data_IF_931468693439
#
_entry.id   IF_931468693439
#
_cell.length_a   1.000
_cell.length_b   1.000
_cell.length_c   1.000
_cell.angle_alpha   90.00
_cell.angle_beta   90.00
_cell.angle_gamma   90.00
#
_symmetry.space_group_name_H-M   'P 1'
#
loop_
_entity.id
_entity.type
_entity.pdbx_description
1 polymer ?
#
# COMPACT_ATOMS: atom_id res chain seq x y z
N UNK A 1 -19.96 -20.42 -21.05
CA UNK A 1 -18.76 -20.91 -20.56
C UNK A 1 -17.45 -20.14 -21.27
N UNK A 2 -17.46 -19.56 -22.34
CA UNK A 2 -16.18 -19.10 -22.97
C UNK A 2 -16.07 -17.69 -21.97
N UNK A 3 -17.23 -17.07 -21.16
CA UNK A 3 -16.51 -15.45 -20.75
C UNK A 3 -16.21 -15.82 -18.92
N UNK A 4 -16.18 -17.18 -19.13
CA UNK A 4 -15.54 -17.48 -17.93
C UNK A 4 -14.46 -18.14 -17.72
N UNK A 5 -13.96 -18.55 -18.64
CA UNK A 5 -12.49 -19.09 -19.07
C UNK A 5 -11.55 -18.03 -19.35
N UNK A 6 -12.51 -16.83 -20.48
CA UNK A 6 -11.67 -15.57 -20.72
C UNK A 6 -11.25 -14.68 -19.64
N UNK A 7 -11.99 -14.41 -18.74
CA UNK A 7 -11.84 -13.72 -17.14
C UNK A 7 -10.75 -14.75 -16.25
N UNK A 8 -10.62 -16.03 -16.08
CA UNK A 8 -9.79 -16.82 -16.10
C UNK A 8 -8.12 -16.89 -16.43
N UNK A 9 -8.31 -16.21 -17.86
CA UNK A 9 -6.85 -16.57 -18.91
C UNK A 9 -6.10 -14.92 -18.52
N UNK A 10 -7.07 -14.25 -18.42
CA UNK A 10 -6.39 -12.74 -18.45
C UNK A 10 -6.01 -12.50 -16.66
N UNK A 11 -6.42 -13.40 -15.88
CA UNK A 11 -5.59 -13.41 -14.66
C UNK A 11 -4.53 -14.32 -14.56
N UNK A 12 -4.51 -15.08 -15.30
CA UNK A 12 -3.32 -16.12 -15.25
C UNK A 12 -2.08 -15.05 -16.38
N UNK A 13 -2.46 -14.50 -17.09
CA UNK A 13 -1.49 -13.41 -18.00
C UNK A 13 -1.18 -12.60 -17.17
N UNK A 14 -1.75 -11.68 -16.23
CA UNK A 14 -1.71 -11.43 -15.81
C UNK A 14 -0.51 -11.51 -14.20
N UNK A 15 -0.98 -12.77 -13.77
CA UNK A 15 0.58 -13.64 -13.17
C UNK A 15 1.88 -13.98 -13.42
N UNK A 16 1.53 -14.48 -15.17
CA UNK A 16 3.01 -14.47 -15.71
C UNK A 16 3.56 -13.05 -15.97
N UNK A 17 2.59 -12.15 -16.56
CA UNK A 17 3.45 -10.68 -16.31
C UNK A 17 4.06 -9.86 -15.30
N UNK A 18 3.32 -10.11 -14.07
CA UNK A 18 4.16 -9.70 -12.87
C UNK A 18 5.31 -11.07 -12.37
N UNK A 19 5.48 -12.22 -12.47
CA UNK A 19 6.56 -12.98 -13.09
C UNK A 19 7.45 -12.90 -13.72
N UNK A 20 7.45 -12.25 -14.91
CA UNK A 20 8.15 -11.89 -15.93
C UNK A 20 8.98 -10.72 -15.48
N UNK A 21 8.59 -9.42 -15.66
CA UNK A 21 9.01 -8.57 -14.52
C UNK A 21 9.56 -8.72 -13.67
N UNK A 22 9.18 -9.69 -12.59
CA UNK A 22 10.11 -9.65 -11.57
C UNK A 22 11.08 -11.23 -11.96
N UNK A 23 11.25 -11.77 -12.77
CA UNK A 23 12.60 -12.53 -13.32
C UNK A 23 13.43 -11.68 -13.81
N UNK A 24 13.35 -10.38 -14.57
CA UNK A 24 13.57 -9.39 -15.22
C UNK A 24 14.56 -8.97 -14.14
N UNK A 25 14.33 -8.16 -13.49
CA UNK A 25 14.66 -7.45 -12.30
C UNK A 25 15.96 -8.88 -11.48
N UNK A 26 15.83 -10.02 -11.26
CA UNK A 26 16.47 -10.75 -10.65
C UNK A 26 18.31 -11.17 -11.61
N UNK A 27 17.91 -10.64 -12.72
CA UNK A 27 19.53 -10.59 -13.17
C UNK A 27 20.64 -9.89 -13.21
N UNK A 28 19.57 -8.67 -12.45
CA UNK A 28 21.01 -7.42 -12.02
C UNK A 28 20.74 -8.20 -10.30
N UNK A 29 21.85 -8.60 -10.12
CA UNK A 29 22.34 -8.14 -8.76
C UNK A 29 21.37 -8.02 -7.22
N UNK A 30 21.06 -9.70 -6.42
CA UNK A 30 21.00 -9.65 -5.27
C UNK A 30 20.03 -8.56 -4.61
N UNK A 31 19.09 -8.16 -5.28
CA UNK A 31 18.53 -7.09 -4.29
C UNK A 31 17.34 -7.72 -3.88
N UNK A 32 17.30 -7.30 -2.36
CA UNK A 32 16.37 -7.95 -1.46
C UNK A 32 14.95 -7.39 -2.09
N UNK A 33 13.95 -8.79 -2.47
CA UNK A 33 12.68 -8.59 -2.89
C UNK A 33 12.16 -7.70 -1.31
N UNK A 34 12.81 -7.19 -0.38
CA UNK A 34 12.06 -6.20 0.64
C UNK A 34 12.52 -4.83 0.04
N UNK A 35 11.38 -4.34 -0.11
CA UNK A 35 11.72 -2.83 -0.78
C UNK A 35 12.68 -1.98 0.69
N UNK A 36 13.46 -1.18 0.21
CA UNK A 36 14.08 -0.45 1.13
C UNK A 36 13.08 0.46 2.26
N UNK A 37 12.23 1.30 1.77
CA UNK A 37 10.67 1.81 2.49
C UNK A 37 10.87 1.00 3.37
N UNK A 38 10.44 -0.33 3.74
CA UNK A 38 9.70 -1.48 4.34
C UNK A 38 10.30 -1.21 6.40
N UNK A 39 11.44 -1.17 5.54
CA UNK A 39 13.03 -1.62 6.49
C UNK A 39 12.68 -0.65 7.79
N UNK A 40 12.55 0.32 7.85
CA UNK A 40 12.50 1.66 8.69
C UNK A 40 11.24 2.19 9.38
N UNK A 41 9.96 2.21 8.97
CA UNK A 41 8.89 2.67 9.93
C UNK A 41 8.11 1.74 10.10
N UNK A 42 8.10 1.57 11.62
CA UNK A 42 7.43 0.86 12.67
C UNK A 42 6.09 1.05 12.54
N UNK A 43 5.35 -0.12 12.17
CA UNK A 43 3.87 0.10 12.51
C UNK A 43 3.15 -0.04 13.63
N UNK A 44 2.38 0.44 14.22
CA UNK A 44 2.10 0.20 15.71
C UNK A 44 0.65 0.71 15.51
N UNK A 45 -0.18 0.11 16.79
CA UNK A 45 -1.79 0.43 16.79
C UNK A 45 -2.09 1.69 16.66
N UNK A 46 -0.92 2.34 17.20
CA UNK A 46 -1.58 3.84 17.29
C UNK A 46 -1.87 4.54 16.01
N UNK A 47 -1.00 4.13 15.33
CA UNK A 47 -0.63 4.58 13.59
C UNK A 47 -2.49 3.72 13.02
N UNK A 48 -2.86 3.07 13.70
CA UNK A 48 -3.84 2.11 13.01
C UNK A 48 -5.04 2.68 13.17
N UNK A 49 -4.83 2.84 14.96
CA UNK A 49 -6.53 4.03 15.29
C UNK A 49 -6.39 5.07 14.59
N UNK A 50 -5.29 5.92 14.57
CA UNK A 50 -5.40 7.11 13.51
C UNK A 50 -5.87 7.00 12.08
N UNK A 51 -5.25 5.98 11.26
CA UNK A 51 -6.18 5.74 10.23
C UNK A 51 -7.57 5.32 9.77
N UNK A 52 -7.94 4.71 11.23
CA UNK A 52 -9.23 4.27 11.08
C UNK A 52 -10.11 5.70 11.21
N UNK A 53 -9.72 6.88 11.95
CA UNK A 53 -10.19 8.22 12.23
C UNK A 53 -10.46 8.66 10.89
N UNK A 54 -8.96 8.84 10.50
CA UNK A 54 -8.95 9.33 8.57
C UNK A 54 -10.11 8.83 8.17
N UNK A 55 -10.03 7.47 7.93
CA UNK A 55 -11.00 6.67 7.03
C UNK A 55 -11.93 6.62 7.15
N UNK A 56 -12.56 7.39 8.34
CA UNK A 56 -13.83 7.70 8.63
C UNK A 56 -14.12 8.76 7.80
N UNK A 57 -13.58 10.03 8.39
CA UNK A 57 -13.23 11.50 7.69
C UNK A 57 -13.12 11.40 6.34
N UNK A 58 -12.53 10.88 5.51
CA UNK A 58 -12.72 10.52 3.97
C UNK A 58 -13.38 10.27 3.52
N UNK A 59 -14.12 9.44 4.38
CA UNK A 59 -15.70 9.05 3.48
C UNK A 59 -17.04 9.79 3.62
N UNK A 60 -16.86 10.18 4.91
CA UNK A 60 -17.92 11.32 5.01
C UNK A 60 -17.49 12.98 3.89
N UNK A 61 -16.33 12.78 3.34
CA UNK A 61 -16.09 13.39 2.07
C UNK A 61 -16.52 13.21 0.74
N UNK A 62 -16.23 11.84 0.97
CA UNK A 62 -16.33 11.64 -0.82
C UNK A 62 -18.27 11.73 -1.04
N UNK A 63 -17.93 12.14 -2.47
CA UNK A 63 -19.30 12.36 -2.91
C UNK A 63 -19.98 10.85 -3.20
N UNK A 64 -21.61 10.74 -3.04
CA UNK A 64 -21.51 9.28 -3.47
C UNK A 64 -21.94 9.20 -4.67
N UNK A 65 -21.11 8.36 -4.86
CA UNK A 65 -20.84 7.63 -6.33
C UNK A 65 -20.18 8.62 -7.44
N UNK A 66 -18.61 8.57 -7.83
CA UNK A 66 -18.55 7.99 -9.16
C UNK A 66 -17.06 6.93 -9.56
N UNK A 67 -17.85 6.32 -10.03
CA UNK A 67 -16.74 5.31 -10.23
C UNK A 67 -15.69 5.61 -11.23
N UNK A 68 -14.78 6.66 -10.68
CA UNK A 68 -13.49 7.22 -11.22
C UNK A 68 -12.89 6.38 -11.51
N UNK A 69 -12.46 5.41 -12.40
CA UNK A 69 -11.72 4.56 -12.80
C UNK A 69 -9.87 5.39 -12.09
N UNK A 70 -10.00 5.08 -10.80
CA UNK A 70 -8.52 5.10 -10.11
C UNK A 70 -7.11 4.52 -10.37
N UNK A 71 -6.46 5.49 -11.39
CA UNK A 71 -5.12 5.47 -12.14
C UNK A 71 -4.27 5.06 -11.20
N UNK A 72 -3.74 4.20 -10.64
CA UNK A 72 -2.21 4.14 -9.81
C UNK A 72 -1.39 4.05 -10.65
N UNK A 73 -0.47 5.82 -10.30
CA UNK A 73 0.99 5.99 -10.53
C UNK A 73 1.37 5.62 -10.28
N UNK A 74 2.21 4.48 -10.59
CA UNK A 74 3.82 3.98 -9.66
C UNK A 74 4.58 4.97 -9.48
N UNK A 75 4.94 6.25 -10.05
CA UNK A 75 6.05 7.60 -9.64
C UNK A 75 5.43 8.07 -8.78
N UNK A 76 4.26 8.32 -8.27
CA UNK A 76 3.89 8.93 -7.11
C UNK A 76 3.86 8.17 -5.85
N UNK A 77 3.82 6.65 -6.44
CA UNK A 77 4.44 6.12 -4.62
C UNK A 77 5.87 5.15 -4.80
N UNK A 78 6.57 5.75 -5.72
CA UNK A 78 8.17 5.35 -5.70
C UNK A 78 8.96 5.45 -4.71
N UNK A 79 8.55 6.96 -3.83
CA UNK A 79 9.36 6.74 -3.05
C UNK A 79 8.04 7.32 -1.62
N UNK A 80 8.46 7.34 -0.23
CA UNK A 80 7.71 8.34 1.11
C UNK A 80 7.83 9.59 0.44
N UNK A 81 8.89 9.97 -0.08
CA UNK A 81 9.01 11.96 -0.97
C UNK A 81 7.90 11.98 -1.41
N UNK A 82 7.89 11.48 -2.37
CA UNK A 82 7.35 11.58 -3.55
C UNK A 82 5.84 11.70 -3.33
N UNK A 83 5.20 10.25 -2.54
CA UNK A 83 3.97 10.28 -2.09
C UNK A 83 3.26 11.22 -1.04
N UNK A 84 4.51 11.36 -0.06
CA UNK A 84 4.35 12.29 1.28
C UNK A 84 4.11 14.13 -0.29
N UNK A 85 4.56 14.40 -0.96
CA UNK A 85 4.97 15.73 -1.30
C UNK A 85 3.56 15.67 -2.43
N UNK A 86 2.70 14.22 -3.18
CA UNK A 86 1.88 14.31 -3.82
C UNK A 86 0.60 14.77 -2.80
N UNK A 87 0.37 13.79 -1.37
CA UNK A 87 -0.21 14.17 -0.27
C UNK A 87 -0.71 15.54 -0.19
N UNK A 88 1.12 16.33 0.30
CA UNK A 88 1.07 17.83 0.27
C UNK A 88 0.36 18.60 -0.63
N UNK A 89 0.12 18.16 -1.92
CA UNK A 89 -0.67 18.94 -2.74
C UNK A 89 -1.81 18.95 -2.72
N UNK A 90 -3.27 18.33 -1.46
CA UNK A 90 -4.51 18.01 -1.84
C UNK A 90 -4.82 18.65 -0.47
N UNK A 91 -5.10 20.13 -0.22
CA UNK A 91 -5.41 20.35 0.96
C UNK A 91 -6.43 20.21 1.71
N UNK A 92 -7.40 19.71 1.46
CA UNK A 92 -8.62 19.34 2.06
C UNK A 92 -7.93 17.59 2.50
N UNK A 93 -7.23 16.77 2.11
CA UNK A 93 -6.57 15.64 3.04
C UNK A 93 -5.89 16.20 3.69
N UNK A 94 -4.69 16.92 3.42
CA UNK A 94 -4.24 17.54 4.24
C UNK A 94 -4.35 18.12 5.64
N UNK A 95 -5.26 18.79 5.74
CA UNK A 95 -6.52 19.20 7.41
C UNK A 95 -6.99 18.10 7.90
N UNK A 96 -7.30 17.21 7.01
CA UNK A 96 -7.87 15.50 8.12
C UNK A 96 -6.14 15.01 8.33
N UNK A 97 -5.49 15.42 8.31
CA UNK A 97 -3.92 14.61 8.19
C UNK A 97 -3.68 15.46 9.87
N UNK A 98 -4.09 16.59 9.97
CA UNK A 98 -3.52 17.56 11.03
C UNK A 98 -4.32 17.64 12.02
N UNK A 99 -6.03 17.02 11.77
CA UNK A 99 -6.91 17.16 12.68
C UNK A 99 -6.41 15.68 13.65
N UNK A 100 -5.82 14.71 12.69
CA UNK A 100 -5.51 13.26 13.44
C UNK A 100 -3.95 13.50 14.21
N UNK A 101 -3.52 14.58 13.90
CA UNK A 101 -2.08 14.62 14.34
C UNK A 101 -1.29 13.25 13.42
N UNK A 102 -1.15 13.17 12.16
CA UNK A 102 -0.29 12.77 11.55
C UNK A 102 0.19 13.86 10.29
N UNK A 103 1.43 13.99 9.92
CA UNK A 103 2.17 14.29 8.37
C UNK A 103 1.93 13.69 7.65
N UNK A 104 1.97 14.48 6.24
CA UNK A 104 2.03 13.69 5.08
C UNK A 104 2.94 12.87 4.89
N UNK A 105 3.92 12.92 5.35
CA UNK A 105 5.24 11.94 5.46
C UNK A 105 5.00 10.68 6.39
N UNK A 106 4.65 10.76 7.80
CA UNK A 106 4.09 9.57 8.04
C UNK A 106 2.87 8.93 7.31
N UNK A 107 2.10 9.34 6.87
CA UNK A 107 0.76 8.95 6.43
C UNK A 107 1.62 8.15 5.33
N UNK A 108 2.57 8.88 4.54
CA UNK A 108 2.89 8.24 2.75
C UNK A 108 3.74 7.03 3.66
N UNK A 109 4.54 7.38 4.60
CA UNK A 109 5.43 5.70 5.00
C UNK A 109 4.84 4.97 5.81
N UNK A 110 3.38 4.58 6.32
CA UNK A 110 2.70 4.04 7.42
C UNK A 110 2.06 3.04 6.20
N UNK A 111 1.50 4.19 5.23
CA UNK A 111 0.58 3.46 4.24
C UNK A 111 1.33 2.91 3.12
N UNK A 112 2.41 2.92 2.75
CA UNK A 112 3.54 2.53 1.81
C UNK A 112 3.67 1.04 2.79
N UNK A 113 4.36 1.28 3.81
CA UNK A 113 5.03 -0.01 4.67
C UNK A 113 3.14 -1.30 4.79
N UNK A 114 2.34 -0.73 5.09
CA UNK A 114 1.00 -1.76 5.16
C UNK A 114 0.83 -2.24 3.64
N UNK A 115 0.93 -1.42 2.97
CA UNK A 115 0.56 -1.72 1.53
C UNK A 115 1.43 -2.80 0.54
N UNK A 116 2.90 -2.64 0.92
CA UNK A 116 3.78 -3.42 0.56
C UNK A 116 4.03 -5.13 1.50
N UNK A 117 4.26 -5.15 2.63
CA UNK A 117 3.99 -6.10 3.51
C UNK A 117 2.72 -6.50 3.02
N UNK A 118 1.28 -6.34 2.64
CA UNK A 118 0.57 -6.96 2.70
C UNK A 118 0.67 -7.58 1.48
N UNK A 119 1.04 -6.25 0.55
CA UNK A 119 1.39 -7.32 -1.11
C UNK A 119 2.03 -8.72 -1.27
N UNK A 120 3.40 -8.60 -0.28
CA UNK A 120 4.22 -9.65 0.18
C UNK A 120 3.68 -10.86 0.70
N UNK A 121 3.13 -10.85 1.73
CA UNK A 121 2.14 -11.69 2.18
C UNK A 121 0.79 -12.15 1.65
N UNK A 122 0.78 -11.47 0.29
CA UNK A 122 -0.03 -12.30 -0.60
C UNK A 122 0.17 -12.67 -1.66
N UNK A 123 1.39 -12.68 -2.50
CA UNK A 123 2.03 -12.86 -3.68
C UNK A 123 3.10 -13.70 -3.15
N UNK A 124 4.34 -13.31 -2.20
CA UNK A 124 5.17 -13.42 -2.08
C UNK A 124 5.16 -15.26 -1.10
N UNK A 125 5.84 -15.92 -1.33
CA UNK A 125 6.20 -17.36 -0.40
C UNK A 125 6.55 -16.83 0.35
N UNK A 126 6.60 -17.42 1.91
CA UNK A 126 7.67 -17.20 3.24
C UNK A 126 9.01 -17.31 3.52
N UNK A 127 9.22 -18.29 2.66
CA UNK A 127 10.70 -18.53 2.25
C UNK A 127 11.35 -17.50 1.60
N UNK A 128 10.82 -17.05 0.93
CA UNK A 128 11.88 -16.03 0.06
C UNK A 128 12.01 -15.08 0.97
N UNK A 129 11.43 -14.16 2.17
CA UNK A 129 11.31 -13.36 3.04
C UNK A 129 12.13 -14.22 4.23
N UNK A 130 12.27 -15.35 4.51
CA UNK A 130 12.44 -16.10 5.78
C UNK A 130 13.99 -15.43 6.29
N UNK A 131 14.91 -14.95 5.48
CA UNK A 131 16.28 -14.74 5.87
C UNK A 131 16.58 -13.36 6.43
N UNK A 132 15.35 -12.36 6.32
CA UNK A 132 15.54 -11.22 6.81
C UNK A 132 15.85 -11.18 8.27
N UNK A 133 16.68 -10.27 8.77
CA UNK A 133 16.69 -10.04 9.89
C UNK A 133 16.31 -8.78 10.91
N UNK A 134 15.95 -7.92 9.57
CA UNK A 134 15.66 -6.58 10.53
C UNK A 134 14.19 -6.67 10.90
N UNK A 135 14.76 -6.38 12.54
CA UNK A 135 13.36 -6.39 13.37
C UNK A 135 12.28 -5.61 13.20
N UNK A 136 12.58 -4.62 12.64
CA UNK A 136 11.34 -3.98 12.13
C UNK A 136 10.10 -3.85 11.37
N UNK A 137 10.93 -4.86 10.48
CA UNK A 137 10.76 -5.66 8.86
C UNK A 137 9.72 -6.91 9.55
N UNK A 138 10.12 -7.79 10.84
CA UNK A 138 9.73 -8.53 10.91
C UNK A 138 8.26 -8.49 11.73
N UNK A 139 8.27 -7.41 12.90
CA UNK A 139 7.52 -7.01 13.58
C UNK A 139 6.37 -6.46 12.45
N UNK A 140 6.89 -5.68 11.44
CA UNK A 140 5.68 -5.19 10.29
C UNK A 140 4.83 -6.25 9.95
N UNK A 141 5.51 -7.87 9.87
CA UNK A 141 5.29 -8.79 9.19
C UNK A 141 3.99 -9.27 9.98
N UNK A 142 4.29 -9.39 11.24
CA UNK A 142 3.89 -9.76 12.42
C UNK A 142 2.30 -8.37 12.61
N UNK A 143 2.58 -7.64 13.28
CA UNK A 143 1.62 -6.09 12.64
C UNK A 143 0.62 -6.68 11.89
N UNK A 144 0.88 -6.57 10.53
CA UNK A 144 0.19 -7.10 9.08
C UNK A 144 -0.78 -7.98 9.00
N UNK A 145 -0.20 -9.95 9.58
CA UNK A 145 -0.36 -10.90 10.13
C UNK A 145 -1.93 -10.59 10.62
N UNK A 146 -1.63 -10.18 11.74
CA UNK A 146 -2.83 -9.38 12.71
C UNK A 146 -3.34 -9.26 11.99
N UNK A 147 -3.85 -7.32 11.61
CA UNK A 147 -4.48 -6.63 11.33
C UNK A 147 -4.82 -6.77 9.77
N UNK A 148 -4.61 -7.90 9.27
CA UNK A 148 -4.46 -7.74 7.53
C UNK A 148 -5.81 -7.45 6.99
N UNK A 149 -7.42 -7.77 7.02
CA UNK A 149 -8.08 -7.19 6.41
C UNK A 149 -8.23 -5.97 6.87
N UNK A 150 -8.15 -5.45 7.94
CA UNK A 150 -8.46 -4.00 8.54
C UNK A 150 -7.19 -3.18 7.74
N UNK A 151 -6.42 -3.47 8.02
CA UNK A 151 -5.41 -2.48 6.83
C UNK A 151 -5.51 -2.98 5.01
N UNK A 152 -6.52 -3.66 4.52
CA UNK A 152 -6.53 -3.59 3.20
C UNK A 152 -7.83 -2.49 3.11
N UNK A 153 -8.64 -2.51 4.17
CA UNK A 153 -9.71 -1.84 4.26
C UNK A 153 -9.93 -0.37 4.28
N UNK A 154 -8.59 -0.05 5.07
CA UNK A 154 -8.58 1.45 5.83
C UNK A 154 -7.35 1.91 4.00
N UNK A 155 -6.91 1.16 3.63
CA UNK A 155 -5.99 1.99 1.86
C UNK A 155 -7.00 2.00 1.36
N UNK A 156 -8.33 1.86 0.89
CA UNK A 156 -9.17 1.64 0.04
C UNK A 156 -9.70 3.19 -0.21
N UNK A 157 -10.79 3.38 0.94
CA UNK A 157 -10.72 4.52 1.02
C UNK A 157 -10.40 6.02 0.90
N UNK A 158 -9.42 6.23 1.38
CA UNK A 158 -8.09 7.44 1.14
C UNK A 158 -8.09 7.61 0.13
N UNK A 159 -7.32 6.39 -1.03
CA UNK A 159 -6.97 6.34 -1.92
C UNK A 159 -7.54 7.40 -3.13
N UNK A 160 -9.29 7.04 -2.95
CA UNK A 160 -10.38 7.66 -3.41
C UNK A 160 -10.06 9.23 -3.41
N UNK A 161 -9.86 9.73 -1.64
CA UNK A 161 -10.34 11.05 -1.63
C UNK A 161 -8.81 11.39 -2.24
N UNK A 162 -8.25 11.16 -1.73
CA UNK A 162 -6.61 11.74 -2.78
C UNK A 162 -6.28 11.90 -4.00
N UNK A 163 -7.21 11.15 -4.77
CA UNK A 163 -7.30 11.00 -6.26
C UNK A 163 -8.17 11.53 -7.05
N UNK A 164 -9.37 12.23 -5.91
CA UNK A 164 -10.57 13.13 -6.59
C UNK A 164 -9.98 14.45 -6.32
N UNK A 165 -9.39 15.16 -5.46
CA UNK A 165 -9.16 16.27 -5.37
C UNK A 165 -7.51 16.60 -5.44
#
# INVERSE_FOLDING_TARGET
MLKFVLRLFLFFLFVIHIQLTMAEEKETDNSSLILPLITNYPLTEDFLLKLEKIEKECKNLLPETKNDLITYDSIIHSSIENYATYISSKPKFVNILKENNITPKDFAAGTLALKEISTLLTFVPEQEYSTEKNTIFLNNIEFVKKHFYKATILLESCEKLILSN
#
